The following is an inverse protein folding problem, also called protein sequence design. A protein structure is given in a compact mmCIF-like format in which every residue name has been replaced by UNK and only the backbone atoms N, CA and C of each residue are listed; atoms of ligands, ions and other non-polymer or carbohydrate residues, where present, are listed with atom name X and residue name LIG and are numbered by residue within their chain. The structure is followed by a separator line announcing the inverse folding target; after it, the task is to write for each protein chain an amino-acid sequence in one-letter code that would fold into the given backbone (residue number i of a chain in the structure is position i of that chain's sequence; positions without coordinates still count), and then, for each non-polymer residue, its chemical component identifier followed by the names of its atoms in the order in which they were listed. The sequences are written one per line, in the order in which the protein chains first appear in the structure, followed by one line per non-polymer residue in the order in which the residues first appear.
data_IF_714149467420
#
_entry.id   IF_714149467420
#
_cell.length_a   1.000
_cell.length_b   1.000
_cell.length_c   1.000
_cell.angle_alpha   90.00
_cell.angle_beta   90.00
_cell.angle_gamma   90.00
#
_symmetry.space_group_name_H-M   'P 1'
#
loop_
_entity.id
_entity.type
_entity.pdbx_description
1 polymer ?
#
# COMPACT_ATOMS: atom_id res chain seq x y z
N UNK A 1 29.13 -3.95 -42.00
CA UNK A 1 29.03 -2.37 -41.54
C UNK A 1 29.10 -1.19 -42.98
N UNK A 2 28.72 -0.47 -42.86
CA UNK A 2 27.39 -0.13 -42.46
C UNK A 2 25.67 0.22 -43.47
N UNK A 3 24.75 -0.22 -42.99
CA UNK A 3 24.15 0.11 -44.01
C UNK A 3 22.91 1.13 -43.04
N UNK A 4 22.94 2.27 -44.18
CA UNK A 4 22.22 3.68 -43.67
C UNK A 4 21.24 3.25 -44.38
N UNK A 5 19.94 2.56 -43.72
CA UNK A 5 18.79 2.44 -44.08
C UNK A 5 17.84 3.44 -43.65
N UNK A 6 17.76 4.41 -44.21
CA UNK A 6 16.86 5.57 -43.76
C UNK A 6 15.16 5.53 -44.91
N UNK A 7 14.44 5.51 -43.83
CA UNK A 7 12.89 4.94 -44.08
C UNK A 7 12.21 6.06 -45.57
N UNK A 8 11.72 5.48 -46.39
CA UNK A 8 11.21 6.37 -47.59
C UNK A 8 10.07 7.05 -47.10
N UNK A 9 9.55 7.16 -45.87
CA UNK A 9 8.71 8.05 -45.38
C UNK A 9 9.20 8.50 -43.74
N UNK A 10 9.20 9.99 -43.92
CA UNK A 10 9.15 10.69 -43.03
C UNK A 10 7.93 11.26 -42.56
N UNK A 11 7.53 10.43 -41.40
CA UNK A 11 5.99 11.31 -41.20
C UNK A 11 6.51 12.35 -40.21
N UNK A 12 6.55 13.55 -40.45
CA UNK A 12 6.62 14.58 -39.08
C UNK A 12 5.44 14.56 -38.90
N UNK A 13 5.35 14.62 -37.42
CA UNK A 13 3.67 14.46 -37.04
C UNK A 13 3.16 16.11 -36.76
N UNK A 14 3.16 16.36 -37.88
CA UNK A 14 2.22 17.66 -38.22
C UNK A 14 0.76 17.62 -39.41
N UNK A 15 0.08 16.64 -38.19
CA UNK A 15 -1.55 16.60 -38.85
C UNK A 15 -2.19 17.09 -37.67
N UNK A 16 -2.60 18.09 -37.56
CA UNK A 16 -4.05 18.37 -36.33
C UNK A 16 -4.67 17.09 -36.65
N UNK A 17 -4.92 16.57 -36.21
CA UNK A 17 -6.16 15.66 -36.31
C UNK A 17 -7.61 15.66 -36.30
N UNK A 18 -8.25 16.60 -37.44
CA UNK A 18 -9.21 16.72 -37.51
C UNK A 18 -10.80 15.86 -37.23
N UNK A 19 -10.61 14.54 -37.29
CA UNK A 19 -11.22 13.90 -36.67
C UNK A 19 -11.30 13.64 -35.02
N UNK A 20 -12.61 13.89 -34.83
CA UNK A 20 -13.43 13.72 -33.77
C UNK A 20 -13.77 12.02 -33.68
N UNK A 21 -13.34 11.59 -32.38
CA UNK A 21 -13.45 10.25 -32.23
C UNK A 21 -14.40 10.65 -31.66
N UNK A 22 -15.54 10.12 -32.25
CA UNK A 22 -17.35 9.89 -32.06
C UNK A 22 -17.55 8.24 -31.32
N UNK A 23 -17.14 7.70 -30.25
CA UNK A 23 -17.97 6.20 -29.32
C UNK A 23 -19.47 6.70 -30.13
N UNK A 24 -19.59 5.32 -30.87
CA UNK A 24 -21.33 5.21 -31.17
C UNK A 24 -21.41 3.89 -30.43
N UNK A 25 -22.50 3.88 -29.50
CA UNK A 25 -22.65 3.04 -28.75
C UNK A 25 -23.93 2.46 -29.94
N UNK A 26 -23.88 1.00 -30.60
CA UNK A 26 -24.61 0.09 -31.76
C UNK A 26 -25.76 -0.59 -30.53
N UNK A 27 -26.85 -0.70 -30.33
CA UNK A 27 -27.65 -0.71 -29.78
C UNK A 27 -28.85 -1.53 -31.04
N UNK A 28 -28.31 -3.03 -30.85
CA UNK A 28 -29.11 -3.95 -32.08
C UNK A 28 -28.14 -5.11 -32.28
N UNK A 29 -29.69 -5.88 -32.50
CA UNK A 29 -29.21 -7.80 -32.56
C UNK A 29 -27.76 -8.06 -33.01
N UNK A 30 -26.59 -7.52 -32.11
CA UNK A 30 -25.61 -8.68 -32.88
C UNK A 30 -24.44 -9.25 -31.22
N UNK A 31 -25.12 -9.10 -30.36
CA UNK A 31 -24.70 -10.73 -29.45
C UNK A 31 -24.81 -11.70 -30.18
N UNK A 32 -23.98 -12.25 -30.19
CA UNK A 32 -23.67 -13.77 -31.01
C UNK A 32 -23.48 -14.47 -29.92
N UNK A 33 -23.29 -14.00 -28.28
CA UNK A 33 -23.35 -15.09 -27.28
C UNK A 33 -24.67 -15.62 -27.25
N UNK A 34 -24.64 -17.04 -26.94
CA UNK A 34 -25.21 -18.63 -26.82
C UNK A 34 -25.87 -18.38 -25.53
N UNK A 35 -26.51 -17.97 -24.94
CA UNK A 35 -27.59 -17.85 -23.96
C UNK A 35 -28.11 -19.33 -23.86
N UNK A 36 -27.14 -20.10 -22.25
CA UNK A 36 -28.00 -21.26 -21.96
C UNK A 36 -27.84 -21.34 -20.59
N UNK A 37 -28.93 -21.09 -20.52
CA UNK A 37 -29.57 -21.49 -18.71
C UNK A 37 -29.92 -20.48 -18.47
N UNK A 38 -31.33 -19.99 -18.24
CA UNK A 38 -32.24 -19.32 -17.29
C UNK A 38 -32.08 -19.18 -15.75
N UNK A 39 -31.68 -17.96 -15.10
CA UNK A 39 -32.37 -17.89 -14.01
C UNK A 39 -33.09 -16.68 -13.76
N UNK A 40 -34.24 -16.71 -13.56
CA UNK A 40 -35.08 -15.58 -13.20
C UNK A 40 -34.51 -14.58 -13.02
N UNK A 41 -34.98 -13.16 -12.94
CA UNK A 41 -35.52 -12.20 -12.09
C UNK A 41 -34.76 -11.57 -11.02
N UNK A 42 -33.75 -11.11 -10.99
CA UNK A 42 -33.39 -9.91 -10.02
C UNK A 42 -33.01 -8.74 -11.03
N UNK A 43 -33.15 -7.64 -10.26
CA UNK A 43 -32.63 -6.11 -10.91
C UNK A 43 -31.53 -5.98 -10.13
N UNK A 44 -29.96 -6.89 -11.24
CA UNK A 44 -28.98 -6.62 -10.23
C UNK A 44 -28.25 -5.14 -10.99
N UNK A 45 -28.78 -3.95 -10.25
CA UNK A 45 -28.11 -2.82 -10.32
C UNK A 45 -26.56 -3.48 -9.79
N UNK A 46 -25.39 -3.65 -10.39
CA UNK A 46 -24.11 -4.10 -10.08
C UNK A 46 -23.91 -2.25 -9.49
N UNK A 47 -24.00 -2.16 -8.35
CA UNK A 47 -23.05 -1.02 -7.79
C UNK A 47 -22.29 -1.11 -8.31
N UNK A 48 -21.73 -0.24 -9.00
CA UNK A 48 -20.46 0.43 -9.38
C UNK A 48 -20.27 0.63 -8.19
N UNK A 49 -19.29 -0.32 -7.08
CA UNK A 49 -18.71 -0.11 -6.18
C UNK A 49 -17.81 0.59 -6.68
N UNK A 50 -17.58 1.48 -6.79
CA UNK A 50 -16.75 2.70 -6.33
C UNK A 50 -15.83 2.17 -5.23
N UNK A 51 -15.10 1.80 -4.96
CA UNK A 51 -13.96 1.64 -4.19
C UNK A 51 -13.72 2.86 -3.99
N UNK A 52 -14.83 3.72 -3.38
CA UNK A 52 -14.57 4.70 -2.17
C UNK A 52 -13.64 4.03 -1.50
N UNK A 53 -12.37 4.28 -1.53
CA UNK A 53 -11.61 4.15 -0.74
C UNK A 53 -12.22 4.75 0.49
N UNK A 54 -12.55 4.34 1.39
CA UNK A 54 -12.95 4.74 2.43
C UNK A 54 -11.67 4.99 2.98
N UNK A 55 -11.08 6.34 2.61
CA UNK A 55 -9.96 7.61 3.32
C UNK A 55 -10.86 7.62 4.65
N UNK A 56 -11.01 6.66 5.49
CA UNK A 56 -10.96 6.76 6.85
C UNK A 56 -9.44 6.95 7.11
N UNK A 57 -9.37 8.81 6.70
CA UNK A 57 -8.43 9.22 7.19
C UNK A 57 -8.78 10.11 8.95
N UNK A 58 -8.44 8.07 9.64
CA UNK A 58 -8.05 7.86 10.90
C UNK A 58 -6.95 9.07 11.13
N UNK A 59 -7.52 10.65 11.48
CA UNK A 59 -6.04 11.36 11.74
C UNK A 59 -5.03 10.61 12.56
N UNK A 60 -3.81 10.38 11.38
CA UNK A 60 -2.91 9.48 12.08
C UNK A 60 -2.14 10.35 13.52
N UNK A 61 -2.61 9.11 14.37
CA UNK A 61 -2.47 10.08 15.98
C UNK A 61 -0.97 10.14 16.08
N UNK A 62 -0.97 11.51 16.32
CA UNK A 62 0.26 12.43 16.48
C UNK A 62 1.05 11.83 17.59
N UNK A 63 0.94 10.61 18.20
CA UNK A 63 1.78 10.22 19.08
C UNK A 63 2.57 9.16 18.60
N UNK A 64 2.11 8.51 17.55
CA UNK A 64 2.86 7.72 16.52
C UNK A 64 3.99 8.24 16.07
N UNK A 65 3.79 9.26 15.30
CA UNK A 65 4.54 10.23 14.71
C UNK A 65 5.87 10.50 15.60
N UNK A 66 7.02 10.05 14.67
CA UNK A 66 8.52 10.56 15.11
C UNK A 66 8.65 11.69 15.42
N UNK A 67 8.47 12.65 16.62
CA UNK A 67 8.81 14.10 17.27
C UNK A 67 10.07 14.30 17.80
N UNK A 68 9.84 13.12 18.41
CA UNK A 68 11.23 13.53 19.70
C UNK A 68 12.78 12.42 19.28
N UNK A 69 13.82 13.50 18.75
CA UNK A 69 15.10 12.50 18.55
C UNK A 69 15.47 11.77 20.34
N UNK A 70 15.77 10.68 20.10
CA UNK A 70 16.40 9.96 21.12
C UNK A 70 18.20 9.62 20.68
N UNK A 71 18.91 9.54 21.96
CA UNK A 71 20.55 9.63 21.76
C UNK A 71 20.78 7.82 21.80
N UNK A 72 21.04 7.76 20.63
CA UNK A 72 21.65 6.20 20.69
C UNK A 72 23.26 5.97 20.92
N UNK A 73 23.56 4.80 21.80
CA UNK A 73 24.69 4.56 21.27
C UNK A 73 25.56 3.96 20.03
N UNK A 74 26.79 4.66 19.40
CA UNK A 74 27.46 4.25 18.47
C UNK A 74 27.30 2.90 18.32
N UNK A 75 27.70 2.26 19.01
CA UNK A 75 27.54 0.65 19.34
C UNK A 75 26.25 -0.49 18.88
N UNK A 76 25.41 0.52 19.56
CA UNK A 76 24.04 -0.09 19.29
C UNK A 76 23.28 0.67 17.94
N UNK A 77 23.63 1.62 17.47
CA UNK A 77 23.08 2.22 16.20
C UNK A 77 23.94 1.42 14.93
N UNK A 78 25.51 0.82 15.65
CA UNK A 78 25.70 -0.18 14.15
C UNK A 78 24.92 -1.34 14.65
N UNK A 79 24.64 -1.93 15.55
CA UNK A 79 23.80 -2.96 15.68
C UNK A 79 22.35 -3.27 14.66
N UNK A 80 21.89 -2.51 14.74
CA UNK A 80 20.68 -1.89 14.03
C UNK A 80 20.72 -1.62 12.94
N UNK A 81 21.89 -1.15 12.28
CA UNK A 81 21.87 -1.21 11.05
C UNK A 81 22.32 -2.44 9.90
N UNK A 82 23.23 -2.87 11.14
CA UNK A 82 23.93 -4.47 10.68
C UNK A 82 22.17 -5.23 10.73
N UNK A 83 20.94 -5.12 11.24
CA UNK A 83 20.58 -6.36 12.09
C UNK A 83 18.99 -5.58 10.63
N UNK A 84 19.15 -4.65 9.86
CA UNK A 84 18.46 -3.93 8.78
C UNK A 84 18.16 -5.16 7.44
N UNK A 85 19.35 -6.04 7.45
CA UNK A 85 19.12 -6.71 5.68
C UNK A 85 18.61 -7.84 6.45
N UNK A 86 18.52 -8.65 7.32
CA UNK A 86 17.88 -9.93 8.02
C UNK A 86 16.50 -9.20 8.97
N UNK A 87 16.02 -8.40 8.35
CA UNK A 87 14.28 -8.50 8.70
C UNK A 87 13.46 -7.93 7.47
N UNK A 88 13.30 -9.73 7.06
CA UNK A 88 12.50 -9.74 5.92
C UNK A 88 10.99 -9.21 5.97
N UNK A 89 10.51 -9.09 6.41
CA UNK A 89 9.41 -8.05 7.02
C UNK A 89 9.62 -6.51 6.96
N UNK A 90 10.50 -6.66 6.88
CA UNK A 90 10.94 -4.84 5.72
C UNK A 90 11.35 -5.01 4.69
N UNK A 91 11.88 -5.96 4.03
CA UNK A 91 12.00 -5.52 2.55
C UNK A 91 11.28 -5.48 1.40
N UNK A 92 10.08 -5.18 1.92
CA UNK A 92 8.71 -4.74 1.15
C UNK A 92 8.80 -3.11 1.54
N UNK A 93 9.48 -2.26 2.27
CA UNK A 93 9.58 -1.47 2.73
C UNK A 93 10.87 -0.76 2.39
N UNK A 94 10.94 0.27 1.08
CA UNK A 94 12.53 1.02 0.56
C UNK A 94 13.38 1.20 1.62
N UNK A 95 12.89 2.33 2.76
CA UNK A 95 13.43 2.79 3.59
C UNK A 95 12.81 2.22 4.92
N UNK A 96 12.65 1.35 5.82
CA UNK A 96 12.60 1.22 7.27
C UNK A 96 12.72 2.31 7.86
N UNK A 97 12.18 2.90 8.95
CA UNK A 97 12.22 4.00 9.86
C UNK A 97 12.97 3.03 11.41
N UNK A 98 13.55 3.71 12.09
CA UNK A 98 14.13 3.39 12.63
C UNK A 98 13.04 3.02 14.58
N UNK A 99 12.00 3.28 14.64
CA UNK A 99 10.64 3.40 14.66
C UNK A 99 10.19 1.95 14.44
N UNK A 100 9.64 1.56 13.23
CA UNK A 100 9.62 0.72 12.68
C UNK A 100 10.56 -0.74 12.75
N UNK A 101 11.87 -0.63 13.06
CA UNK A 101 12.57 -1.64 13.26
C UNK A 101 12.06 -1.75 14.91
N UNK A 102 12.50 -0.64 15.50
CA UNK A 102 12.55 -0.88 16.80
C UNK A 102 11.03 -1.59 16.93
N UNK A 103 9.73 -1.44 16.77
CA UNK A 103 8.57 -1.88 17.33
C UNK A 103 8.33 -3.13 16.77
N UNK A 104 9.23 -3.40 15.91
CA UNK A 104 9.30 -5.07 15.08
C UNK A 104 10.26 -5.75 16.25
N UNK A 105 11.22 -5.22 16.69
CA UNK A 105 12.13 -6.08 17.55
C UNK A 105 11.35 -5.99 19.12
N UNK A 106 10.60 -5.53 19.14
CA UNK A 106 9.50 -5.59 20.55
C UNK A 106 8.80 -6.02 20.76
N UNK A 107 8.19 -6.22 19.48
CA UNK A 107 6.60 -7.56 19.19
C UNK A 107 7.13 -9.03 19.07
N UNK A 108 9.01 -8.73 18.72
CA UNK A 108 9.17 -9.94 18.55
C UNK A 108 9.56 -10.69 19.71
N UNK A 109 10.19 -9.86 20.90
CA UNK A 109 10.83 -10.32 21.92
C UNK A 109 9.49 -10.31 23.10
N UNK A 110 8.20 -9.51 23.04
CA UNK A 110 7.33 -9.86 23.66
C UNK A 110 6.51 -11.10 23.21
N UNK A 111 6.17 -11.30 22.24
CA UNK A 111 5.78 -12.89 21.40
C UNK A 111 6.33 -13.64 22.10
N UNK A 112 7.75 -13.75 21.57
CA UNK A 112 9.20 -15.06 21.81
C UNK A 112 8.94 -15.40 23.50
N UNK A 113 9.39 -14.33 24.34
CA UNK A 113 10.07 -14.19 25.29
C UNK A 113 9.26 -14.38 26.64
N UNK A 114 7.95 -13.53 26.37
CA UNK A 114 7.37 -13.48 27.73
C UNK A 114 5.92 -14.26 27.76
N UNK A 115 5.61 -14.80 28.88
CA UNK A 115 4.63 -15.58 29.20
C UNK A 115 3.36 -14.84 28.57
N UNK A 116 2.08 -15.68 29.03
CA UNK A 116 0.43 -14.86 28.10
C UNK A 116 0.21 -13.78 29.58
N UNK A 117 1.18 -13.76 30.78
CA UNK A 117 0.32 -13.26 31.57
C UNK A 117 1.31 -11.81 31.73
N UNK A 118 2.57 -12.22 31.58
CA UNK A 118 3.46 -11.13 31.20
C UNK A 118 3.25 -10.15 30.14
N UNK A 119 2.50 -10.90 28.73
CA UNK A 119 2.10 -10.20 27.83
C UNK A 119 1.22 -9.22 27.87
N UNK A 120 0.03 -10.12 28.43
CA UNK A 120 -1.06 -8.98 29.31
C UNK A 120 -1.06 -8.07 30.17
N UNK A 121 0.31 -8.07 31.43
CA UNK A 121 0.68 -7.12 31.88
C UNK A 121 1.29 -5.91 31.30
N UNK A 122 2.31 -6.55 30.42
CA UNK A 122 3.01 -5.08 29.64
C UNK A 122 2.19 -4.72 28.44
N UNK A 123 0.64 -5.13 28.13
CA UNK A 123 -0.08 -4.40 27.05
C UNK A 123 -1.00 -3.49 28.11
N UNK A 124 -1.30 -3.84 29.40
CA UNK A 124 -2.26 -2.88 30.27
C UNK A 124 -1.30 -2.09 30.71
N UNK A 125 -0.34 -1.81 30.65
CA UNK A 125 0.75 -0.95 31.30
C UNK A 125 1.45 -0.02 29.98
N UNK A 126 1.29 -0.14 28.77
CA UNK A 126 1.95 0.55 27.75
C UNK A 126 -0.03 1.17 27.42
N UNK A 127 -0.95 0.57 27.38
CA UNK A 127 -2.14 1.43 27.47
C UNK A 127 -2.56 2.31 28.48
N UNK A 128 -2.50 2.33 29.55
CA UNK A 128 -2.73 2.68 30.26
C UNK A 128 -1.55 4.06 30.30
N UNK A 129 -0.16 4.25 30.04
CA UNK A 129 0.82 5.15 29.97
C UNK A 129 0.58 5.64 28.64
N UNK A 130 0.13 5.36 27.36
CA UNK A 130 -0.60 5.64 26.15
C UNK A 130 -1.94 6.75 26.92
N UNK A 131 -2.70 6.36 27.42
CA UNK A 131 -3.84 6.44 28.18
C UNK A 131 -3.91 8.15 28.73
N UNK A 132 -2.57 7.76 29.50
CA UNK A 132 -2.12 9.28 30.38
C UNK A 132 -1.55 10.81 29.39
N UNK A 133 -0.93 9.90 28.22
CA UNK A 133 -0.57 10.92 27.31
C UNK A 133 -1.46 11.31 26.20
N UNK A 134 -2.87 11.62 26.76
CA UNK A 134 -4.18 12.18 26.14
C UNK A 134 -4.10 13.62 26.46
N UNK A 135 -3.01 14.13 27.12
CA UNK A 135 -3.54 15.31 28.08
C UNK A 135 -3.11 16.91 26.74
#
# INVERSE_FOLDING_TARGET
MDNDFKPIINTKSHRNNSLNQKNVEIKGKVDFSRNTHQSSTNTLQTPIIENEKILESHAIDKRFKATLTQKISPSVNLKLNTLKPFLGELENMSKPTINEIIDLIIDSYVNSRLTTRQQEAFKSMYDTQLNMMKK
#
